data_IF_874545805091
#
_entry.id   IF_874545805091
#
_cell.length_a   1.000
_cell.length_b   1.000
_cell.length_c   1.000
_cell.angle_alpha   90.00
_cell.angle_beta   90.00
_cell.angle_gamma   90.00
#
_symmetry.space_group_name_H-M   'P 1'
#
loop_
_entity.id
_entity.type
_entity.pdbx_description
1 polymer ?
#
# COMPACT_ATOMS: atom_id res chain seq x y z
N UNK A 1 17.55 -31.31 1.42
CA UNK A 1 17.19 -30.04 1.11
C UNK A 1 17.36 -29.27 2.82
N UNK A 2 17.08 -27.91 2.75
CA UNK A 2 17.42 -27.45 4.20
C UNK A 2 15.94 -27.58 4.57
N UNK A 3 15.72 -28.27 5.83
CA UNK A 3 13.86 -28.30 6.41
C UNK A 3 13.69 -26.81 7.39
N UNK A 4 15.23 -25.33 7.43
CA UNK A 4 14.55 -24.34 8.10
C UNK A 4 15.44 -23.40 8.23
N UNK A 5 15.38 -22.10 8.52
CA UNK A 5 15.49 -21.11 8.14
C UNK A 5 15.77 -20.15 9.61
N UNK A 6 17.28 -19.70 9.44
CA UNK A 6 17.60 -18.86 9.99
C UNK A 6 18.07 -17.32 9.90
N UNK A 7 17.26 -16.33 10.15
CA UNK A 7 16.74 -15.51 9.35
C UNK A 7 17.75 -14.33 9.57
N UNK A 8 18.47 -14.09 10.95
CA UNK A 8 19.75 -13.03 11.13
C UNK A 8 20.53 -13.97 11.87
N UNK A 9 21.61 -13.53 11.91
CA UNK A 9 23.28 -14.37 12.95
C UNK A 9 22.61 -14.24 14.26
N UNK A 10 22.35 -13.08 15.06
CA UNK A 10 21.94 -12.59 16.25
C UNK A 10 20.71 -13.74 16.66
N UNK A 11 19.92 -14.97 15.58
CA UNK A 11 18.76 -14.84 16.10
C UNK A 11 19.33 -16.47 16.86
N UNK A 12 18.16 -16.68 18.09
CA UNK A 12 18.48 -17.52 19.45
C UNK A 12 17.47 -18.22 18.82
N UNK A 13 16.23 -18.24 17.86
CA UNK A 13 15.50 -19.24 16.93
C UNK A 13 15.59 -19.55 15.70
N UNK A 14 15.31 -20.67 15.09
CA UNK A 14 14.99 -20.97 13.41
C UNK A 14 13.59 -21.16 12.92
N UNK A 15 13.20 -20.60 12.34
CA UNK A 15 12.09 -21.40 11.41
C UNK A 15 11.71 -22.39 10.70
N UNK A 16 10.70 -23.88 10.74
CA UNK A 16 10.68 -24.43 10.00
C UNK A 16 10.32 -24.28 8.92
N UNK A 17 10.62 -24.91 7.56
CA UNK A 17 10.03 -24.37 6.63
C UNK A 17 9.38 -25.62 5.83
N UNK A 18 9.66 -27.08 6.70
CA UNK A 18 8.89 -27.53 6.38
C UNK A 18 8.20 -28.99 7.74
N UNK A 19 7.69 -29.80 7.72
CA UNK A 19 7.85 -30.58 9.02
C UNK A 19 8.46 -30.52 9.46
N UNK A 20 8.99 -30.89 10.83
CA UNK A 20 9.82 -31.73 12.14
C UNK A 20 8.76 -32.66 13.00
N UNK A 21 9.48 -33.89 12.87
CA UNK A 21 9.05 -34.76 13.81
C UNK A 21 10.09 -34.06 15.33
N UNK A 22 9.74 -35.38 16.14
CA UNK A 22 10.57 -35.18 17.09
C UNK A 22 11.13 -35.96 17.03
N UNK A 23 12.75 -36.07 17.62
CA UNK A 23 13.77 -37.13 16.84
C UNK A 23 14.33 -36.92 15.63
N UNK A 24 14.09 -35.95 15.24
CA UNK A 24 14.76 -35.12 13.75
C UNK A 24 15.96 -34.69 14.34
N UNK A 25 16.97 -34.83 13.87
CA UNK A 25 17.96 -34.05 14.09
C UNK A 25 18.37 -33.12 12.66
N UNK A 26 18.83 -31.91 13.06
CA UNK A 26 18.99 -31.31 12.45
C UNK A 26 20.83 -30.33 12.28
N UNK A 27 21.66 -30.38 11.48
CA UNK A 27 22.64 -29.66 11.51
C UNK A 27 22.31 -28.43 11.30
N UNK A 28 22.66 -27.33 12.42
CA UNK A 28 22.30 -25.92 12.23
C UNK A 28 23.35 -25.41 13.05
N UNK A 29 24.57 -24.69 11.55
CA UNK A 29 25.21 -23.59 12.09
C UNK A 29 26.38 -24.49 12.38
N UNK A 30 26.51 -25.93 11.84
CA UNK A 30 27.58 -26.43 12.36
C UNK A 30 27.80 -27.96 13.65
N UNK A 31 26.21 -27.64 14.22
CA UNK A 31 25.66 -28.19 15.76
C UNK A 31 24.77 -28.84 15.62
N UNK A 32 24.72 -30.12 16.20
CA UNK A 32 23.73 -31.03 15.63
C UNK A 32 22.36 -30.77 16.69
N UNK A 33 21.42 -30.92 16.40
CA UNK A 33 20.05 -30.13 16.78
C UNK A 33 19.56 -31.41 17.17
N UNK A 34 18.83 -31.88 18.03
CA UNK A 34 17.86 -32.79 17.65
C UNK A 34 16.16 -31.92 18.31
N UNK A 35 14.88 -32.45 17.48
CA UNK A 35 13.84 -31.90 17.63
C UNK A 35 13.11 -32.48 18.73
N UNK A 36 12.58 -31.66 19.66
CA UNK A 36 12.52 -32.63 20.98
C UNK A 36 10.60 -32.31 20.80
N UNK A 37 9.71 -31.92 20.05
CA UNK A 37 8.39 -31.60 19.74
C UNK A 37 8.02 -31.71 17.75
N UNK A 38 6.99 -32.59 17.81
CA UNK A 38 6.55 -32.29 16.22
C UNK A 38 6.12 -30.89 16.00
N UNK A 39 6.66 -30.22 15.20
CA UNK A 39 7.25 -28.61 14.96
C UNK A 39 6.18 -28.48 13.61
N UNK A 40 5.32 -27.49 13.45
CA UNK A 40 4.52 -27.68 12.50
C UNK A 40 5.48 -26.64 11.13
N UNK A 41 5.34 -26.54 9.87
CA UNK A 41 5.84 -25.69 8.81
C UNK A 41 5.62 -24.27 9.11
N UNK A 42 6.24 -23.43 9.10
CA UNK A 42 6.69 -21.86 9.76
C UNK A 42 6.51 -21.59 11.25
N UNK A 43 6.12 -22.37 11.85
CA UNK A 43 6.49 -22.36 13.27
C UNK A 43 8.19 -22.62 13.84
N UNK A 44 8.55 -21.93 14.93
CA UNK A 44 9.66 -21.97 15.64
C UNK A 44 10.49 -22.61 16.71
N UNK A 45 11.87 -22.94 16.43
CA UNK A 45 12.45 -23.74 17.27
C UNK A 45 13.56 -23.14 17.69
N UNK A 46 14.10 -23.59 19.30
CA UNK A 46 15.07 -22.68 19.99
C UNK A 46 16.54 -23.45 19.10
N UNK A 47 17.48 -23.38 18.73
CA UNK A 47 18.72 -23.10 18.33
C UNK A 47 19.65 -23.45 19.28
N UNK A 48 19.28 -22.25 20.29
CA UNK A 48 20.05 -22.58 21.81
C UNK A 48 19.07 -22.18 23.04
N UNK A 49 20.00 -22.75 24.16
CA UNK A 49 18.88 -22.45 25.56
C UNK A 49 18.63 -21.26 25.94
N UNK A 50 17.32 -21.23 25.85
CA UNK A 50 17.18 -19.82 26.31
C UNK A 50 16.00 -19.91 27.72
N UNK A 51 17.02 -19.52 28.56
CA UNK A 51 15.97 -19.21 29.80
C UNK A 51 14.69 -18.42 30.06
N UNK A 52 13.92 -18.85 31.02
CA UNK A 52 13.03 -18.23 31.67
C UNK A 52 13.12 -16.73 31.75
N UNK A 53 12.55 -15.42 30.97
CA UNK A 53 12.40 -14.37 30.86
C UNK A 53 13.60 -13.60 30.05
N UNK A 54 14.54 -14.46 29.62
CA UNK A 54 15.24 -14.46 28.02
C UNK A 54 15.13 -14.01 27.27
N UNK A 55 14.98 -13.17 26.33
CA UNK A 55 14.25 -12.69 25.36
C UNK A 55 14.99 -13.59 23.67
N UNK A 56 13.33 -14.20 23.10
CA UNK A 56 13.79 -14.70 22.09
C UNK A 56 13.53 -13.60 21.47
N UNK A 57 15.21 -13.71 20.25
CA UNK A 57 15.15 -13.06 19.18
C UNK A 57 15.07 -13.78 17.72
N UNK A 58 14.58 -12.91 16.91
CA UNK A 58 14.22 -13.14 15.59
C UNK A 58 14.15 -11.76 14.82
N UNK A 59 14.99 -12.13 13.66
CA UNK A 59 14.86 -10.76 12.63
C UNK A 59 15.60 -10.37 13.44
N UNK A 60 16.66 -10.58 14.39
CA UNK A 60 18.03 -9.63 15.13
C UNK A 60 17.06 -8.70 16.08
N UNK A 61 16.32 -9.02 16.37
CA UNK A 61 15.54 -8.33 17.15
C UNK A 61 14.40 -9.01 18.29
N UNK A 62 14.34 -8.67 19.80
CA UNK A 62 13.42 -9.51 20.34
C UNK A 62 12.26 -8.92 20.29
N UNK A 63 11.68 -10.58 19.99
CA UNK A 63 10.32 -10.84 19.44
C UNK A 63 9.34 -10.89 20.87
N UNK A 64 9.80 -10.93 21.82
CA UNK A 64 9.68 -11.84 23.26
C UNK A 64 9.78 -12.33 23.88
N UNK A 65 9.57 -12.59 25.11
CA UNK A 65 10.38 -13.25 26.66
C UNK A 65 10.06 -14.67 26.62
N UNK A 66 10.81 -15.20 26.98
CA UNK A 66 10.55 -16.69 27.74
C UNK A 66 9.59 -16.91 29.00
N UNK A 67 8.42 -17.80 28.81
CA UNK A 67 8.20 -17.88 30.20
C UNK A 67 8.22 -18.57 31.31
N UNK A 68 9.16 -20.02 30.70
CA UNK A 68 9.75 -20.87 31.12
C UNK A 68 11.14 -21.49 30.25
N UNK A 69 12.00 -22.23 31.24
CA UNK A 69 13.20 -22.68 30.06
C UNK A 69 12.72 -23.31 28.91
N UNK A 70 13.50 -23.09 27.93
CA UNK A 70 13.43 -23.50 26.54
C UNK A 70 14.55 -24.13 26.33
N UNK A 71 14.70 -25.46 26.00
CA UNK A 71 15.90 -26.17 25.64
C UNK A 71 16.11 -26.35 23.95
N UNK A 72 17.14 -26.13 23.62
CA UNK A 72 17.72 -26.90 22.18
C UNK A 72 16.75 -27.58 21.65
N UNK A 73 16.49 -27.28 20.29
CA UNK A 73 15.44 -28.02 19.48
C UNK A 73 13.85 -28.16 20.18
N UNK A 74 13.21 -27.49 21.41
CA UNK A 74 11.74 -27.43 21.83
C UNK A 74 11.55 -26.36 20.90
N UNK A 75 10.07 -26.38 20.41
CA UNK A 75 9.15 -26.18 19.83
C UNK A 75 8.60 -24.48 20.73
N UNK A 76 9.18 -23.71 19.88
CA UNK A 76 8.98 -22.25 19.92
C UNK A 76 7.72 -21.28 19.73
N UNK A 77 6.47 -21.33 20.62
CA UNK A 77 5.40 -20.58 20.09
C UNK A 77 4.99 -19.66 21.46
N UNK A 78 3.46 -19.70 21.43
CA UNK A 78 2.77 -18.35 22.66
C UNK A 78 2.44 -19.12 24.19
N UNK A 79 2.78 -20.77 23.98
CA UNK A 79 2.16 -21.23 25.22
C UNK A 79 3.91 -21.19 26.19
N UNK A 80 4.73 -20.88 25.35
CA UNK A 80 6.30 -20.76 26.20
C UNK A 80 6.97 -19.36 26.05
N UNK A 81 6.24 -18.34 24.92
CA UNK A 81 6.96 -17.41 24.57
C UNK A 81 5.20 -16.09 25.19
N UNK A 82 5.71 -15.30 25.83
CA UNK A 82 5.24 -13.80 25.76
C UNK A 82 5.80 -12.86 25.07
N UNK A 83 4.68 -11.34 24.33
CA UNK A 83 5.26 -10.60 24.03
C UNK A 83 5.45 -9.56 24.79
N UNK A 84 6.65 -8.96 24.71
CA UNK A 84 7.36 -7.63 25.32
C UNK A 84 6.41 -5.71 24.94
N UNK A 85 5.30 -6.40 24.20
CA UNK A 85 4.23 -4.95 23.79
C UNK A 85 3.97 -4.76 25.21
N UNK A 86 3.61 -3.56 25.50
CA UNK A 86 2.72 -2.94 26.48
C UNK A 86 2.34 -1.28 26.12
N UNK A 87 1.37 -0.66 27.24
CA UNK A 87 0.93 0.18 26.85
C UNK A 87 1.61 1.50 26.72
N UNK A 88 2.56 1.06 27.49
CA UNK A 88 3.33 2.85 27.32
C UNK A 88 5.28 2.38 27.40
N UNK A 89 5.22 1.87 25.88
CA UNK A 89 6.53 1.80 25.14
C UNK A 89 7.21 2.93 24.52
N UNK A 90 8.33 3.19 25.50
CA UNK A 90 8.94 4.59 24.90
C UNK A 90 9.46 4.38 23.33
N UNK A 91 9.56 5.07 22.44
CA UNK A 91 10.04 4.77 21.36
C UNK A 91 11.10 6.13 20.88
N UNK A 92 12.27 5.76 20.68
CA UNK A 92 12.80 6.64 19.94
C UNK A 92 13.19 6.89 18.15
N UNK A 93 13.15 6.93 17.12
CA UNK A 93 13.09 6.96 16.13
C UNK A 93 14.67 7.57 15.91
N UNK A 94 15.66 6.03 15.64
CA UNK A 94 16.88 6.62 15.23
C UNK A 94 17.16 5.99 13.75
N UNK A 95 17.17 7.23 12.86
CA UNK A 95 17.18 7.00 11.21
C UNK A 95 18.40 6.62 11.16
N UNK A 96 18.79 5.25 10.73
CA UNK A 96 20.13 4.55 10.02
C UNK A 96 19.85 5.34 8.61
N UNK A 97 20.94 5.26 8.00
CA UNK A 97 21.12 6.22 6.40
C UNK A 97 22.11 4.81 5.66
N UNK A 98 21.12 3.98 5.37
CA UNK A 98 22.14 2.89 4.39
C UNK A 98 22.54 3.46 3.16
N UNK A 99 23.92 2.90 2.29
CA UNK A 99 24.55 3.70 1.78
C UNK A 99 24.23 2.10 0.59
N UNK A 100 22.99 2.19 -0.18
CA UNK A 100 22.55 1.38 -1.27
C UNK A 100 23.86 1.44 -2.37
N UNK A 101 24.51 -0.04 -2.09
CA UNK A 101 25.69 -0.22 -3.33
C UNK A 101 24.98 -0.81 -4.88
N UNK A 102 24.16 -0.38 -5.21
CA UNK A 102 23.00 -0.54 -6.63
C UNK A 102 23.79 0.69 -7.55
N UNK A 103 23.93 0.14 -8.87
CA UNK A 103 24.56 0.53 -9.84
C UNK A 103 23.04 1.44 -10.72
N UNK A 104 22.93 2.83 -10.46
CA UNK A 104 21.85 3.29 -11.62
C UNK A 104 21.98 2.57 -12.64
N UNK A 105 20.84 2.19 -13.30
CA UNK A 105 20.44 1.96 -14.61
C UNK A 105 19.63 2.70 -15.41
N UNK A 106 19.71 3.02 -16.51
CA UNK A 106 19.54 3.39 -17.78
C UNK A 106 18.04 3.24 -18.05
N UNK A 107 16.89 2.50 -17.41
CA UNK A 107 15.95 1.68 -17.58
C UNK A 107 14.95 2.75 -17.56
N UNK A 108 14.14 2.45 -18.57
CA UNK A 108 12.96 3.57 -18.92
C UNK A 108 10.96 2.79 -18.46
N UNK A 109 10.66 2.99 -18.53
CA UNK A 109 9.31 2.61 -18.22
C UNK A 109 8.22 3.56 -19.20
N UNK A 110 7.36 2.97 -19.60
CA UNK A 110 6.23 3.40 -20.37
C UNK A 110 4.99 4.11 -19.44
N UNK A 111 4.83 5.68 -19.64
CA UNK A 111 3.73 5.98 -18.56
C UNK A 111 3.52 7.49 -19.31
N UNK A 112 2.54 8.18 -18.51
CA UNK A 112 1.64 9.22 -19.22
C UNK A 112 2.52 10.23 -18.57
N UNK A 113 3.11 11.35 -18.92
CA UNK A 113 3.75 12.54 -18.19
C UNK A 113 2.36 13.45 -17.88
N UNK A 114 2.72 14.38 -16.71
CA UNK A 114 1.58 15.02 -16.38
C UNK A 114 2.26 16.73 -16.35
N UNK A 115 1.35 17.34 -16.35
CA UNK A 115 1.75 18.78 -16.43
C UNK A 115 2.26 19.07 -14.85
N UNK A 116 2.13 18.39 -14.06
CA UNK A 116 3.47 18.60 -12.61
C UNK A 116 4.28 17.79 -12.62
N UNK A 117 5.06 17.18 -13.64
CA UNK A 117 6.24 16.23 -14.00
C UNK A 117 5.99 15.25 -12.92
N UNK A 118 4.88 14.76 -12.87
CA UNK A 118 4.55 13.37 -12.24
C UNK A 118 4.31 12.30 -13.57
N UNK A 119 4.57 10.96 -13.15
CA UNK A 119 4.34 10.32 -14.10
C UNK A 119 2.56 9.67 -13.53
N UNK A 120 1.86 9.60 -14.74
CA UNK A 120 0.63 7.93 -15.32
C UNK A 120 1.35 7.08 -15.46
N UNK A 121 1.19 5.84 -14.55
CA UNK A 121 1.12 4.76 -15.19
C UNK A 121 -0.21 3.97 -16.10
N UNK A 122 -1.27 4.50 -15.66
CA UNK A 122 -2.63 4.35 -16.96
C UNK A 122 -3.09 6.14 -16.87
N UNK A 123 -3.79 6.05 -17.92
CA UNK A 123 -4.47 7.08 -18.01
C UNK A 123 -6.37 6.59 -18.17
N UNK A 124 -6.58 6.66 -16.71
CA UNK A 124 -8.07 6.92 -16.28
C UNK A 124 -8.68 7.78 -16.28
N UNK A 125 -10.55 7.73 -16.54
CA UNK A 125 -11.46 8.91 -16.32
C UNK A 125 -12.24 8.80 -15.10
N UNK A 126 -12.01 9.58 -14.31
CA UNK A 126 -12.90 9.43 -12.69
C UNK A 126 -13.68 10.55 -12.80
N UNK A 127 -14.44 10.34 -11.68
CA UNK A 127 -15.67 10.93 -10.77
C UNK A 127 -14.93 10.74 -9.37
N UNK A 128 -14.95 12.42 -8.79
CA UNK A 128 -14.87 11.78 -7.49
C UNK A 128 -15.99 12.61 -6.93
N UNK A 129 -16.63 12.02 -5.83
CA UNK A 129 -17.76 12.96 -5.60
C UNK A 129 -17.08 13.27 -4.21
N UNK A 130 -17.70 14.34 -3.99
CA UNK A 130 -17.18 15.52 -2.80
C UNK A 130 -18.28 14.69 -1.02
N UNK A 131 -19.21 14.12 -1.49
CA UNK A 131 -20.32 13.94 -0.84
C UNK A 131 -20.66 12.68 -1.02
N UNK A 132 -21.60 11.27 -0.29
CA UNK A 132 -21.62 10.15 -1.02
C UNK A 132 -23.45 10.32 -1.33
N UNK A 133 -23.54 11.61 -1.29
CA UNK A 133 -26.00 12.08 -1.59
C UNK A 133 -24.92 11.67 -3.34
N UNK A 134 -24.29 12.32 -4.00
CA UNK A 134 -24.26 12.20 -5.31
C UNK A 134 -23.44 10.75 -6.03
N UNK A 135 -23.44 10.02 -4.91
CA UNK A 135 -23.09 8.99 -5.85
C UNK A 135 -24.14 8.35 -6.85
N UNK A 136 -25.21 7.93 -7.22
CA UNK A 136 -25.70 7.58 -8.19
C UNK A 136 -26.47 8.12 -9.23
N UNK A 137 -25.96 9.46 -9.33
CA UNK A 137 -25.61 10.62 -10.07
C UNK A 137 -24.60 10.58 -11.05
N UNK A 138 -23.49 10.47 -10.07
CA UNK A 138 -22.24 9.74 -10.63
C UNK A 138 -22.24 8.98 -11.57
N UNK A 139 -22.66 7.56 -11.04
CA UNK A 139 -22.38 6.32 -11.66
C UNK A 139 -23.65 6.42 -12.92
N UNK A 140 -24.53 7.05 -12.74
CA UNK A 140 -25.48 7.49 -14.03
C UNK A 140 -24.36 8.12 -14.96
N UNK A 141 -23.89 8.99 -14.98
CA UNK A 141 -23.04 9.90 -15.85
C UNK A 141 -22.24 8.77 -16.47
N UNK A 142 -20.98 8.19 -15.67
CA UNK A 142 -20.19 7.09 -16.11
C UNK A 142 -21.14 6.21 -16.78
N UNK A 143 -22.07 5.36 -16.41
CA UNK A 143 -22.63 4.35 -17.01
C UNK A 143 -23.08 5.35 -18.74
N UNK A 144 -23.35 6.44 -18.59
CA UNK A 144 -23.64 7.20 -19.88
C UNK A 144 -22.55 7.48 -20.64
N UNK A 145 -21.22 7.64 -20.29
CA UNK A 145 -19.99 7.79 -20.96
C UNK A 145 -20.05 6.59 -21.64
N UNK A 146 -19.59 5.46 -20.49
CA UNK A 146 -19.47 4.20 -21.67
C UNK A 146 -20.43 3.69 -22.60
N UNK A 147 -21.61 3.69 -22.47
CA UNK A 147 -22.57 4.03 -23.69
C UNK A 147 -22.29 4.73 -24.87
N UNK A 148 -22.35 6.07 -24.63
CA UNK A 148 -22.45 7.10 -25.73
C UNK A 148 -20.58 7.68 -26.52
N UNK A 149 -19.83 7.52 -25.95
CA UNK A 149 -18.71 7.69 -26.43
C UNK A 149 -17.13 6.44 -26.84
N UNK A 150 -16.43 6.82 -27.54
CA UNK A 150 -15.28 5.97 -27.71
C UNK A 150 -14.45 6.37 -26.81
N UNK A 151 -14.39 4.96 -25.92
CA UNK A 151 -13.47 5.11 -24.66
C UNK A 151 -12.11 3.82 -24.59
N UNK A 152 -11.96 3.96 -26.08
CA UNK A 152 -11.04 2.34 -25.97
C UNK A 152 -9.26 3.06 -25.97
N UNK A 153 -9.38 4.30 -25.80
CA UNK A 153 -8.19 4.81 -25.43
C UNK A 153 -7.59 5.16 -23.99
N UNK A 154 -9.10 4.72 -23.01
CA UNK A 154 -9.06 5.36 -21.91
C UNK A 154 -8.25 3.62 -21.27
N UNK A 155 -7.76 3.85 -20.14
CA UNK A 155 -7.33 2.14 -19.03
C UNK A 155 -8.75 2.13 -18.42
N UNK A 156 -9.24 2.94 -17.94
CA UNK A 156 -10.24 2.47 -17.11
C UNK A 156 -11.24 3.74 -16.65
N UNK A 157 -12.36 3.38 -16.47
CA UNK A 157 -13.60 4.96 -16.25
C UNK A 157 -14.17 4.54 -14.73
N UNK A 158 -14.53 5.04 -14.03
CA UNK A 158 -14.62 4.64 -12.73
C UNK A 158 -15.39 5.92 -11.18
N UNK A 159 -16.21 5.91 -11.01
CA UNK A 159 -16.78 6.41 -9.88
C UNK A 159 -16.05 6.05 -8.73
N UNK A 160 -15.47 6.77 -7.62
CA UNK A 160 -14.62 6.60 -6.00
C UNK A 160 -15.89 6.69 -5.51
N UNK A 161 -16.84 5.88 -5.43
CA UNK A 161 -17.88 6.15 -4.38
C UNK A 161 -17.51 6.43 -3.26
N UNK A 162 -17.71 7.01 -1.74
CA UNK A 162 -17.94 6.33 -0.40
C UNK A 162 -19.27 6.86 0.23
N UNK A 163 -19.37 6.26 1.68
CA UNK A 163 -20.55 6.90 2.52
C UNK A 163 -20.54 7.70 3.06
N UNK A 164 -19.21 8.43 3.31
CA UNK A 164 -19.26 9.96 4.01
C UNK A 164 -20.66 10.97 3.93
N UNK A 165 -21.05 11.48 4.23
CA UNK A 165 -21.82 12.70 4.03
C UNK A 165 -21.36 14.19 5.31
N UNK A 166 -22.30 14.75 5.33
CA UNK A 166 -22.68 15.98 6.74
C UNK A 166 -22.07 15.47 7.77
N UNK A 167 -21.91 14.58 8.41
CA UNK A 167 -21.79 14.27 9.59
C UNK A 167 -20.17 13.71 10.26
N UNK A 168 -19.40 14.44 9.38
CA UNK A 168 -17.88 14.42 9.57
C UNK A 168 -17.50 15.81 10.14
N UNK A 169 -16.92 15.31 11.38
CA UNK A 169 -16.51 16.56 12.28
C UNK A 169 -14.90 16.64 12.30
N UNK A 170 -13.92 17.58 12.52
CA UNK A 170 -12.72 18.07 12.99
C UNK A 170 -11.64 16.78 12.12
N UNK A 171 -10.79 16.50 12.04
CA UNK A 171 -9.98 15.48 11.67
C UNK A 171 -10.67 14.41 11.20
N UNK A 172 -11.73 14.38 11.05
CA UNK A 172 -12.10 13.34 10.03
C UNK A 172 -12.12 13.63 8.57
N UNK A 173 -13.08 14.78 8.72
CA UNK A 173 -13.39 15.35 7.69
C UNK A 173 -12.39 16.47 6.76
N UNK A 174 -11.52 16.47 7.82
CA UNK A 174 -10.15 16.74 7.27
C UNK A 174 -9.07 16.02 6.53
N UNK A 175 -9.50 14.82 6.82
CA UNK A 175 -8.75 13.56 6.62
C UNK A 175 -9.11 12.99 4.70
N UNK A 176 -10.58 12.63 5.40
CA UNK A 176 -11.45 12.76 3.89
C UNK A 176 -11.53 13.79 2.91
N UNK A 177 -11.36 14.70 2.76
CA UNK A 177 -11.33 15.94 2.41
C UNK A 177 -9.72 15.95 1.72
N UNK A 178 -8.62 15.93 2.01
CA UNK A 178 -7.18 15.50 1.98
C UNK A 178 -7.23 14.18 1.03
N UNK A 179 -7.90 12.97 1.43
CA UNK A 179 -7.65 12.08 0.85
C UNK A 179 -8.48 11.93 -0.77
N UNK A 180 -9.66 12.32 -0.78
CA UNK A 180 -10.65 12.97 -2.04
C UNK A 180 -9.71 13.65 -2.79
N UNK A 181 -9.07 15.04 -2.25
CA UNK A 181 -8.44 16.10 -3.34
C UNK A 181 -6.75 15.35 -3.82
N UNK A 182 -6.45 14.59 -2.70
CA UNK A 182 -5.38 13.66 -3.19
C UNK A 182 -5.51 12.80 -4.83
N UNK A 183 -6.77 12.45 -4.61
CA UNK A 183 -7.58 11.65 -5.62
C UNK A 183 -7.40 12.27 -7.10
N UNK A 184 -8.01 13.29 -6.58
CA UNK A 184 -8.33 13.98 -7.94
C UNK A 184 -7.21 14.59 -8.72
N UNK A 185 -5.94 14.45 -7.93
CA UNK A 185 -5.10 14.87 -8.71
C UNK A 185 -4.16 13.83 -8.53
N UNK A 186 -4.34 12.17 -8.80
CA UNK A 186 -3.57 11.48 -8.99
C UNK A 186 -3.04 11.35 -10.06
N UNK A 187 -1.93 10.91 -10.55
CA UNK A 187 -0.70 10.95 -12.01
C UNK A 187 -1.85 9.99 -12.86
N UNK A 188 -2.23 9.08 -12.35
CA UNK A 188 -3.15 7.41 -13.35
C UNK A 188 -4.33 8.27 -13.69
N UNK A 189 -5.11 9.62 -13.11
CA UNK A 189 -6.23 10.14 -13.95
C UNK A 189 -5.75 11.10 -15.06
N UNK A 190 -6.20 10.42 -16.15
CA UNK A 190 -5.82 11.70 -17.35
C UNK A 190 -7.09 12.92 -17.28
N UNK A 191 -8.19 12.38 -16.94
CA UNK A 191 -9.41 13.37 -17.03
C UNK A 191 -10.02 12.97 -15.72
N UNK A 192 -10.78 13.74 -14.45
CA UNK A 192 -11.41 14.22 -13.47
C UNK A 192 -12.88 15.33 -13.59
N UNK A 193 -13.73 14.16 -13.21
CA UNK A 193 -14.85 15.37 -12.38
C UNK A 193 -15.05 15.04 -11.49
N UNK A 194 -14.75 16.15 -10.50
CA UNK A 194 -15.18 16.46 -8.96
C UNK A 194 -16.69 16.90 -8.99
N UNK A 195 -17.40 15.72 -8.19
CA UNK A 195 -18.64 16.12 -8.47
C UNK A 195 -19.57 16.11 -6.58
N UNK A 196 -20.09 17.66 -6.76
CA UNK A 196 -20.43 18.22 -5.55
C UNK A 196 -21.90 18.18 -5.46
N UNK A 197 -22.53 17.98 -4.18
CA UNK A 197 -23.97 18.51 -4.16
C UNK A 197 -24.09 19.83 -4.03
N UNK A 198 -23.88 20.53 -3.07
CA UNK A 198 -23.57 22.20 -2.81
C UNK A 198 -24.14 22.70 -1.34
N UNK A 199 -24.06 21.13 -0.73
CA UNK A 199 -25.05 21.57 0.93
C UNK A 199 -24.11 20.54 1.77
N UNK A 200 -23.05 20.12 1.33
CA UNK A 200 -22.30 19.11 1.75
C UNK A 200 -21.38 20.31 2.91
N UNK A 201 -20.55 19.15 4.56
CA UNK A 201 -19.60 20.37 4.51
C UNK A 201 -18.24 20.40 3.73
N UNK A 202 -17.57 19.34 2.79
CA UNK A 202 -16.78 19.12 1.76
C UNK A 202 -17.39 20.26 0.69
N UNK A 203 -17.59 21.48 0.85
CA UNK A 203 -17.97 22.68 -0.07
C UNK A 203 -16.96 22.51 -1.28
N UNK A 204 -17.30 22.96 -2.00
CA UNK A 204 -16.68 22.85 -3.45
C UNK A 204 -15.39 23.74 -3.57
N UNK A 205 -15.59 24.63 -2.61
CA UNK A 205 -14.71 26.41 -2.84
C UNK A 205 -13.66 25.53 -1.69
N UNK A 206 -13.88 24.94 -0.72
CA UNK A 206 -12.85 24.65 0.55
C UNK A 206 -12.14 23.17 -0.24
N UNK A 207 -12.78 22.63 -0.83
CA UNK A 207 -12.03 21.69 -1.97
C UNK A 207 -11.07 21.64 -2.62
N UNK A 208 -11.19 22.90 -3.17
CA UNK A 208 -10.16 23.53 -4.23
C UNK A 208 -8.74 23.85 -3.53
N UNK A 209 -9.19 24.69 -2.51
CA UNK A 209 -8.12 25.07 -1.59
C UNK A 209 -7.12 24.10 -1.01
N UNK A 210 -7.89 22.64 -0.70
CA UNK A 210 -7.49 21.48 -0.29
C UNK A 210 -6.55 21.18 -1.79
N UNK A 211 -6.79 21.07 -2.85
CA UNK A 211 -6.24 20.81 -3.55
C UNK A 211 -5.39 21.45 -4.42
N UNK A 212 -4.81 22.58 -3.80
CA UNK A 212 -4.15 23.48 -4.31
C UNK A 212 -3.88 23.68 -5.89
N UNK A 213 -2.91 23.26 -6.55
CA UNK A 213 -3.04 23.58 -8.05
C UNK A 213 -3.52 22.62 -8.63
N UNK A 214 -4.38 22.47 -9.78
CA UNK A 214 -4.49 21.24 -11.09
C UNK A 214 -4.26 21.71 -12.08
N UNK A 215 -4.31 20.66 -13.10
CA UNK A 215 -4.33 21.10 -14.94
C UNK A 215 -6.20 21.25 -14.77
N UNK A 216 -6.55 22.97 -15.13
CA UNK A 216 -7.70 23.10 -15.16
C UNK A 216 -8.22 22.34 -16.73
N UNK A 217 -7.19 21.89 -17.15
CA UNK A 217 -7.91 21.02 -18.74
C UNK A 217 -8.48 19.71 -18.37
N UNK A 218 -7.83 19.21 -17.29
CA UNK A 218 -8.32 17.36 -16.88
C UNK A 218 -9.30 17.68 -15.96
N UNK A 219 -9.33 18.53 -15.04
CA UNK A 219 -10.11 18.57 -13.65
C UNK A 219 -11.22 19.41 -14.02
N UNK A 220 -12.20 19.59 -13.90
CA UNK A 220 -14.14 19.60 -13.99
C UNK A 220 -14.46 19.79 -12.78
N UNK A 221 -15.09 20.76 -12.63
CA UNK A 221 -15.64 20.42 -11.24
C UNK A 221 -17.63 21.28 -11.27
N UNK A 222 -18.58 20.11 -11.03
CA UNK A 222 -19.76 19.81 -10.83
C UNK A 222 -20.10 20.43 -9.51
N UNK A 223 -21.33 21.42 -9.41
CA UNK A 223 -22.39 21.14 -8.26
C UNK A 223 -23.68 20.89 -8.84
N UNK A 224 -24.07 19.91 -8.13
CA UNK A 224 -25.54 19.40 -8.79
C UNK A 224 -26.75 20.34 -8.60
N UNK A 225 -26.74 21.48 -7.54
CA UNK A 225 -28.07 21.99 -6.90
C UNK A 225 -27.38 23.34 -7.71
N UNK A 226 -26.93 23.43 -8.51
CA UNK A 226 -26.43 24.77 -9.28
C UNK A 226 -26.65 24.57 -10.89
N UNK A 227 -27.60 23.28 -11.56
CA UNK A 227 -27.63 22.89 -12.40
C UNK A 227 -29.47 22.57 -12.29
N UNK A 228 -29.74 22.08 -13.80
CA UNK A 228 -30.93 21.71 -14.01
C UNK A 228 -31.26 20.49 -13.84
N UNK A 229 -29.95 19.84 -14.51
CA UNK A 229 -29.61 18.33 -15.11
C UNK A 229 -28.52 17.63 -14.90
N UNK A 230 -28.15 17.46 -13.65
CA UNK A 230 -26.61 17.22 -13.23
C UNK A 230 -26.13 16.31 -13.82
N UNK A 231 -26.86 15.55 -14.90
CA UNK A 231 -26.34 14.22 -15.41
C UNK A 231 -26.20 14.89 -16.47
N UNK A 232 -27.38 14.97 -17.27
CA UNK A 232 -26.32 16.02 -18.97
C UNK A 232 -25.23 16.92 -18.41
N UNK A 233 -25.19 18.10 -17.96
CA UNK A 233 -24.08 18.85 -17.24
C UNK A 233 -23.02 17.86 -16.99
N UNK A 234 -22.78 17.07 -16.34
CA UNK A 234 -21.68 15.82 -16.06
C UNK A 234 -21.41 15.43 -16.91
N UNK A 235 -22.06 14.69 -17.85
CA UNK A 235 -21.54 13.66 -19.19
C UNK A 235 -20.99 14.93 -19.78
N UNK A 236 -21.71 15.86 -20.82
CA UNK A 236 -20.77 17.22 -21.06
C UNK A 236 -19.58 17.28 -21.06
N UNK A 237 -19.17 17.64 -19.70
CA UNK A 237 -17.81 17.94 -18.89
C UNK A 237 -17.31 16.46 -19.25
N UNK A 238 -17.51 15.60 -19.02
CA UNK A 238 -17.09 14.40 -19.16
C UNK A 238 -16.64 14.16 -20.63
N UNK A 239 -17.47 14.22 -21.43
CA UNK A 239 -16.83 14.27 -22.95
C UNK A 239 -15.82 14.97 -23.22
N UNK A 240 -15.92 16.07 -22.43
CA UNK A 240 -14.55 17.44 -23.42
C UNK A 240 -13.61 16.48 -22.59
N UNK A 241 -13.62 16.00 -21.14
CA UNK A 241 -12.26 15.35 -20.91
C UNK A 241 -11.85 13.59 -21.64
N UNK A 242 -12.79 13.29 -22.31
CA UNK A 242 -12.78 11.97 -22.92
C UNK A 242 -11.74 12.59 -24.12
N UNK A 243 -12.50 13.88 -24.89
CA UNK A 243 -11.84 14.01 -26.47
C UNK A 243 -10.20 14.72 -26.06
N UNK A 244 -10.01 15.35 -25.07
CA UNK A 244 -9.32 16.23 -25.02
C UNK A 244 -7.65 15.00 -24.75
N UNK A 245 -8.41 13.58 -24.02
CA UNK A 245 -7.21 12.61 -23.47
C UNK A 245 -6.86 12.29 -24.57
N UNK A 246 -7.45 12.19 -26.06
CA UNK A 246 -7.24 11.66 -27.12
C UNK A 246 -5.87 11.34 -27.80
N UNK A 247 -5.75 12.48 -26.85
CA UNK A 247 -4.26 12.96 -27.46
C UNK A 247 -3.08 12.31 -26.09
N UNK A 248 -3.09 11.15 -25.13
CA UNK A 248 -2.52 11.47 -24.42
C UNK A 248 -1.19 9.95 -25.02
N UNK A 249 -0.24 10.65 -25.17
CA UNK A 249 0.40 9.26 -25.36
C UNK A 249 1.52 8.45 -24.26
N UNK A 250 2.00 7.27 -24.36
CA UNK A 250 3.01 6.70 -23.62
C UNK A 250 4.67 7.31 -23.94
N UNK A 251 5.05 7.73 -23.30
CA UNK A 251 6.76 8.01 -23.36
C UNK A 251 7.49 7.45 -22.64
N UNK A 252 8.89 7.35 -23.23
CA UNK A 252 9.45 6.34 -21.86
C UNK A 252 9.91 7.67 -20.96
N UNK A 253 9.61 7.08 -19.67
CA UNK A 253 10.16 8.02 -18.51
C UNK A 253 10.91 7.20 -17.78
N UNK A 254 12.08 7.90 -16.74
CA UNK A 254 12.83 7.47 -16.03
C UNK A 254 11.92 6.96 -14.75
N UNK A 255 13.05 5.56 -14.36
CA UNK A 255 12.54 4.89 -13.07
C UNK A 255 11.86 5.90 -11.92
N UNK A 256 13.17 6.99 -11.61
CA UNK A 256 12.64 8.16 -10.70
C UNK A 256 11.09 8.69 -10.51
N UNK A 257 10.20 8.58 -11.99
CA UNK A 257 8.71 9.42 -11.37
C UNK A 257 8.41 7.88 -10.96
N UNK A 258 8.87 6.99 -10.77
CA UNK A 258 7.71 5.55 -10.68
C UNK A 258 7.36 5.76 -9.11
N UNK A 259 6.44 5.73 -8.87
CA UNK A 259 5.63 5.54 -7.55
C UNK A 259 5.30 4.45 -6.64
N UNK A 260 5.83 3.20 -6.14
CA UNK A 260 5.09 2.06 -5.68
C UNK A 260 4.86 1.95 -4.30
N UNK A 261 3.34 2.05 -3.94
CA UNK A 261 2.75 1.38 -2.59
C UNK A 261 2.89 0.07 -2.31
N UNK A 262 3.37 -0.07 -0.78
CA UNK A 262 3.71 -1.78 -0.30
C UNK A 262 2.47 -1.93 0.28
N UNK A 263 1.75 -3.21 0.36
CA UNK A 263 0.84 -3.36 1.44
C UNK A 263 0.66 -5.04 1.82
N UNK A 264 0.76 -5.93 2.79
CA UNK A 264 0.67 -7.24 2.82
C UNK A 264 -1.15 -7.06 3.00
N UNK A 265 -1.47 -8.29 2.42
CA UNK A 265 -2.77 -8.78 2.63
C UNK A 265 -3.43 -9.72 4.02
N UNK A 266 -3.16 -10.54 3.76
CA UNK A 266 -3.20 -11.95 4.78
C UNK A 266 -1.91 -12.17 4.99
N UNK A 267 -1.32 -12.40 6.36
CA UNK A 267 -0.24 -12.19 6.95
C UNK A 267 0.03 -14.00 7.46
N UNK A 268 1.09 -14.48 6.67
CA UNK A 268 1.17 -15.93 7.63
C UNK A 268 2.48 -16.16 7.95
N UNK A 269 3.12 -17.40 8.20
CA UNK A 269 4.14 -17.11 9.20
C UNK A 269 5.40 -17.20 7.90
N UNK A 270 5.46 -17.29 6.83
CA UNK A 270 6.22 -17.30 5.75
C UNK A 270 6.69 -15.94 5.16
N UNK A 271 5.22 -15.04 5.32
CA UNK A 271 5.33 -13.51 4.35
C UNK A 271 6.61 -12.92 4.91
N UNK A 272 7.01 -13.04 6.12
CA UNK A 272 8.01 -12.07 6.31
C UNK A 272 9.49 -12.64 5.99
N UNK A 273 9.83 -13.97 5.47
CA UNK A 273 10.87 -14.45 4.71
C UNK A 273 11.00 -14.82 3.54
N UNK A 274 9.87 -14.81 2.95
CA UNK A 274 9.65 -15.02 1.58
C UNK A 274 9.46 -13.66 0.43
N UNK A 275 7.98 -13.04 0.57
CA UNK A 275 7.75 -12.03 -0.29
C UNK A 275 8.28 -10.80 0.22
N UNK A 276 8.25 -10.64 1.87
CA UNK A 276 8.21 -9.14 2.43
C UNK A 276 10.15 -9.36 2.10
N UNK A 277 11.03 -10.15 2.26
CA UNK A 277 12.34 -9.64 2.23
C UNK A 277 12.97 -9.46 0.48
N UNK A 278 12.18 -10.16 -0.66
CA UNK A 278 11.63 -9.66 -1.75
C UNK A 278 11.45 -8.41 -2.50
N UNK A 279 10.26 -7.82 -2.17
CA UNK A 279 9.54 -6.52 -1.89
C UNK A 279 10.88 -5.47 -1.30
N UNK A 280 11.26 -5.80 0.09
CA UNK A 280 12.68 -4.98 0.48
C UNK A 280 13.75 -4.62 -0.31
N UNK A 281 14.15 -6.44 -1.32
CA UNK A 281 15.13 -5.71 -2.14
C UNK A 281 14.37 -5.07 -3.41
N UNK A 282 13.65 -5.23 -4.07
CA UNK A 282 12.66 -4.46 -4.89
C UNK A 282 13.22 -2.85 -4.63
N UNK A 283 12.62 -2.94 -3.44
CA UNK A 283 12.24 -1.13 -2.79
C UNK A 283 13.96 -0.84 -2.79
N UNK A 284 14.60 -1.09 -2.26
CA UNK A 284 16.39 -0.81 -2.00
C UNK A 284 16.72 -0.58 -3.65
N UNK A 285 16.43 -1.30 -4.59
CA UNK A 285 16.78 -1.03 -6.40
C UNK A 285 16.08 -0.02 -6.48
N UNK A 286 14.78 -0.14 -6.52
CA UNK A 286 14.07 1.36 -7.10
C UNK A 286 14.87 2.78 -6.12
N UNK A 287 14.66 2.99 -5.13
CA UNK A 287 15.10 4.01 -4.50
C UNK A 287 16.66 4.06 -5.01
N UNK A 288 17.25 3.73 -5.01
CA UNK A 288 18.65 3.13 -5.74
C UNK A 288 18.40 4.24 -6.81
N UNK A 289 17.68 3.87 -7.65
CA UNK A 289 17.26 4.42 -9.51
C UNK A 289 15.78 5.64 -8.97
N UNK A 290 16.06 5.84 -7.70
CA UNK A 290 15.47 7.54 -7.57
C UNK A 290 13.91 7.41 -7.35
N UNK A 291 13.45 6.41 -7.82
CA UNK A 291 11.69 6.38 -7.70
C UNK A 291 11.36 5.84 -6.00
#
# INVERSE_FOLDING_TARGET
MNKYLIIHPSDNVAVAIDNLNAGDVLNVNGEEVTIKNSIETGHKFAICPIRKDEDVIKYGYPIGHAIEDISIGEHVHTHNVKTNLHDNLQYTYNPVYPKLDIPKSDLTIKGYRRYDGQMGIRNELWIVPTVGCVNGQAQAVIERVKRELDISHIDDIRVYTHNYGCSQLGDDHLNTQKALAALAKHPNAGGVLVFSLGCENNQQSDFKKAMGTWDENRVRFLIAQQVEDEIETGFQMMKELVEYMRNDKREDLPLSLLKVGLKCGGSDGFSGITANPLVGQFSDWLIAQGG
#
